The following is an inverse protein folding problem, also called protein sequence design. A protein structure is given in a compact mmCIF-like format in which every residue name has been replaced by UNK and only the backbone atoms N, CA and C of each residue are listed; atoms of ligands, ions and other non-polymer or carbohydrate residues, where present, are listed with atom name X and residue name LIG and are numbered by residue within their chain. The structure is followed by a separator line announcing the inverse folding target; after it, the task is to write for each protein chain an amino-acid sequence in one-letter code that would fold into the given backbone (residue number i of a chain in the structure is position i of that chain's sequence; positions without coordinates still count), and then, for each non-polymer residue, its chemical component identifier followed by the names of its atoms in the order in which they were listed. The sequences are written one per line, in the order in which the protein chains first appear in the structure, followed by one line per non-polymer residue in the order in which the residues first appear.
data_IF_396552697778
#
_entry.id   IF_396552697778
#
_cell.length_a   1.000
_cell.length_b   1.000
_cell.length_c   1.000
_cell.angle_alpha   90.00
_cell.angle_beta   90.00
_cell.angle_gamma   90.00
#
_symmetry.space_group_name_H-M   'P 1'
#
loop_
_entity.id
_entity.type
_entity.pdbx_description
1 polymer ?
#
# COMPACT_ATOMS: atom_id res chain seq x y z
N UNK A 1 17.64 5.01 -3.62
CA UNK A 1 16.29 4.15 -4.35
C UNK A 1 15.48 4.39 -4.58
N UNK A 2 14.42 4.36 -5.51
CA UNK A 2 13.56 5.11 -5.91
C UNK A 2 12.18 4.29 -5.28
N UNK A 3 11.49 5.20 -3.90
CA UNK A 3 10.07 4.87 -3.23
C UNK A 3 9.42 5.62 -3.80
N UNK A 4 7.89 4.41 -3.74
CA UNK A 4 6.60 4.74 -4.02
C UNK A 4 5.97 4.52 -2.64
N UNK A 5 5.25 6.36 -2.46
CA UNK A 5 4.34 6.54 -1.31
C UNK A 5 3.47 5.94 -1.71
N UNK A 6 2.39 5.50 -1.57
CA UNK A 6 0.98 4.94 -1.66
C UNK A 6 0.43 5.68 -0.20
N UNK A 7 -0.41 6.46 -0.34
CA UNK A 7 -0.79 7.59 0.88
C UNK A 7 -2.61 7.29 0.67
N UNK A 8 -3.29 7.02 1.75
CA UNK A 8 -4.66 7.24 1.83
C UNK A 8 -5.49 7.92 2.93
N UNK A 9 -5.54 8.90 2.65
CA UNK A 9 -6.21 10.02 3.65
C UNK A 9 -6.94 11.24 3.29
N UNK A 10 -7.75 11.84 3.44
CA UNK A 10 -8.99 12.60 2.70
C UNK A 10 -8.39 13.80 2.99
N UNK A 11 -8.00 14.03 4.24
CA UNK A 11 -7.55 15.48 4.79
C UNK A 11 -6.19 15.84 4.75
N UNK A 12 -5.70 17.17 4.43
CA UNK A 12 -4.29 17.14 3.85
C UNK A 12 -3.66 17.45 5.15
N UNK A 13 -4.46 17.94 6.18
CA UNK A 13 -3.91 18.68 7.67
C UNK A 13 -4.13 17.66 8.77
N UNK A 14 -4.51 16.23 7.86
CA UNK A 14 -4.26 15.20 9.15
C UNK A 14 -3.16 14.80 9.37
N UNK A 15 -3.00 13.94 10.49
CA UNK A 15 -1.84 13.54 11.27
C UNK A 15 -0.92 12.43 9.83
N UNK A 16 -1.54 11.69 9.33
CA UNK A 16 -1.55 10.94 8.42
C UNK A 16 -0.70 11.67 7.07
N UNK A 17 -1.44 12.67 7.03
CA UNK A 17 -0.70 13.93 5.92
C UNK A 17 0.51 14.03 6.39
N UNK A 18 1.02 14.46 7.44
CA UNK A 18 1.96 15.01 8.28
C UNK A 18 2.79 13.96 8.41
N UNK A 19 2.91 12.46 8.49
CA UNK A 19 3.20 11.39 8.26
C UNK A 19 4.04 11.00 7.27
N UNK A 20 3.10 11.16 5.94
CA UNK A 20 3.80 11.14 4.18
C UNK A 20 4.70 12.16 4.03
N UNK A 21 4.15 13.59 4.58
CA UNK A 21 4.93 14.59 3.97
C UNK A 21 6.65 14.48 5.11
N UNK A 22 6.43 14.06 6.03
CA UNK A 22 7.73 13.90 6.85
C UNK A 22 8.56 12.55 6.30
N UNK A 23 8.15 11.41 5.34
CA UNK A 23 8.53 10.47 5.14
C UNK A 23 9.29 11.12 3.34
N UNK A 24 8.63 12.30 2.35
CA UNK A 24 9.09 12.28 1.35
C UNK A 24 10.17 13.23 1.64
N UNK A 25 9.95 14.21 2.49
CA UNK A 25 11.11 15.22 2.88
C UNK A 25 12.71 14.29 3.70
N UNK A 26 12.18 13.12 4.81
CA UNK A 26 13.35 12.43 5.19
C UNK A 26 14.13 11.65 4.41
N UNK A 27 13.30 10.72 3.09
CA UNK A 27 13.57 10.26 2.11
C UNK A 27 14.57 10.81 1.02
N UNK A 28 14.15 11.81 0.97
CA UNK A 28 15.12 12.40 -0.20
C UNK A 28 16.04 13.27 0.26
N UNK A 29 16.08 13.75 1.84
CA UNK A 29 17.31 13.88 2.58
C UNK A 29 18.29 13.13 2.61
N UNK A 30 17.39 11.60 2.50
CA UNK A 30 18.41 10.56 2.21
C UNK A 30 19.45 10.11 0.68
N UNK A 31 18.99 10.72 -0.12
CA UNK A 31 19.21 11.22 -1.51
C UNK A 31 18.18 10.15 -2.17
N UNK A 32 17.29 9.37 -1.82
CA UNK A 32 16.40 8.90 -2.46
C UNK A 32 15.39 9.33 -3.50
N UNK A 33 15.04 9.56 -4.66
CA UNK A 33 14.04 9.62 -5.57
C UNK A 33 12.42 9.47 -5.18
N UNK A 34 11.78 9.70 -4.73
CA UNK A 34 10.52 9.71 -3.74
C UNK A 34 9.07 10.19 -5.31
N UNK A 35 7.91 9.32 -5.02
CA UNK A 35 6.78 9.52 -5.66
C UNK A 35 5.99 9.28 -4.76
N UNK A 36 4.79 10.30 -4.78
CA UNK A 36 3.57 10.08 -4.20
C UNK A 36 2.32 9.91 -4.93
N UNK A 37 1.38 8.63 -4.66
CA UNK A 37 0.08 8.30 -5.19
C UNK A 37 -0.69 8.64 -3.71
N UNK A 38 -1.18 9.58 -3.96
CA UNK A 38 -2.30 10.44 -3.12
C UNK A 38 -3.76 9.96 -3.64
N UNK A 39 -3.86 8.87 -2.87
CA UNK A 39 -5.37 8.03 -3.83
C UNK A 39 -6.58 9.06 -3.78
N UNK A 40 -6.82 9.88 -2.75
CA UNK A 40 -8.15 11.02 -2.77
C UNK A 40 -7.35 12.26 -3.68
N UNK A 41 -6.31 12.91 -3.21
CA UNK A 41 -6.14 13.57 -4.58
C UNK A 41 -5.97 13.22 -5.34
N UNK A 42 -5.78 11.85 -6.48
CA UNK A 42 -6.49 11.66 -7.52
C UNK A 42 -7.68 11.34 -7.73
N UNK A 43 -8.72 11.08 -7.00
CA UNK A 43 -10.24 10.34 -6.98
C UNK A 43 -9.82 9.50 -7.70
N UNK A 44 -8.67 8.38 -6.80
CA UNK A 44 -8.40 6.68 -7.66
C UNK A 44 -9.75 6.20 -7.42
N UNK A 45 -10.54 5.64 -8.88
CA UNK A 45 -11.45 4.74 -8.54
C UNK A 45 -10.88 3.43 -8.35
N UNK A 46 -11.93 3.18 -6.57
CA UNK A 46 -11.53 1.83 -5.76
C UNK A 46 -12.34 0.89 -6.29
N UNK A 47 -13.07 0.91 -6.97
CA UNK A 47 -13.85 -0.07 -7.45
C UNK A 47 -13.41 -0.98 -8.44
N UNK A 48 -12.67 -2.02 -8.39
CA UNK A 48 -12.49 -2.86 -9.46
C UNK A 48 -14.06 -3.55 -10.25
N UNK A 49 -13.94 -3.04 -11.50
CA UNK A 49 -15.32 -3.44 -12.73
C UNK A 49 -14.65 -3.74 -14.28
N UNK A 50 -16.16 -4.36 -14.98
CA UNK A 50 -15.76 -4.16 -16.20
C UNK A 50 -14.80 -3.14 -17.49
N UNK A 51 -14.86 -1.47 -16.98
CA UNK A 51 -14.62 -0.48 -17.18
C UNK A 51 -12.66 -0.38 -17.30
N UNK A 52 -12.50 -1.21 -16.32
CA UNK A 52 -10.88 -1.91 -15.95
C UNK A 52 -10.40 -2.31 -17.04
N UNK A 53 -11.20 -2.97 -17.97
CA UNK A 53 -11.05 -4.06 -19.38
C UNK A 53 -11.17 -3.09 -20.60
N UNK A 54 -11.14 -1.94 -21.26
CA UNK A 54 -11.57 -1.58 -22.17
C UNK A 54 -11.24 -2.53 -23.32
N UNK A 55 -10.60 -3.64 -23.65
CA UNK A 55 -10.34 -4.61 -24.57
C UNK A 55 -10.23 -6.02 -23.72
N UNK A 56 -11.72 -6.31 -23.71
CA UNK A 56 -11.59 -7.52 -23.02
C UNK A 56 -11.65 -8.44 -24.03
N UNK A 57 -10.44 -9.68 -23.64
CA UNK A 57 -9.94 -11.09 -24.26
C UNK A 57 -11.36 -11.72 -24.28
N UNK A 58 -11.74 -11.73 -23.98
CA UNK A 58 -12.98 -12.99 -23.54
C UNK A 58 -14.60 -12.54 -23.74
N UNK A 59 -15.37 -11.92 -24.36
CA UNK A 59 -16.57 -11.35 -24.09
C UNK A 59 -17.80 -12.14 -23.47
N UNK A 60 -17.98 -13.97 -24.28
CA UNK A 60 -18.80 -14.76 -23.16
C UNK A 60 -17.92 -14.98 -21.93
N UNK A 61 -17.19 -15.46 -21.49
CA UNK A 61 -16.38 -15.24 -20.37
C UNK A 61 -15.61 -14.85 -19.78
N UNK A 62 -16.49 -13.79 -19.11
CA UNK A 62 -15.32 -12.66 -18.23
C UNK A 62 -14.90 -13.28 -17.20
N UNK A 63 -13.90 -13.23 -16.96
CA UNK A 63 -13.16 -13.51 -15.52
C UNK A 63 -12.34 -12.80 -15.58
N UNK A 64 -11.73 -11.84 -14.14
CA UNK A 64 -11.00 -10.95 -14.07
C UNK A 64 -9.65 -11.29 -13.83
N UNK A 65 -8.94 -12.48 -13.15
CA UNK A 65 -7.92 -13.12 -13.46
C UNK A 65 -7.35 -13.37 -14.86
N UNK A 66 -8.27 -13.35 -15.77
CA UNK A 66 -7.90 -14.04 -17.14
C UNK A 66 -7.40 -12.67 -18.03
N UNK A 67 -8.66 -11.64 -17.54
CA UNK A 67 -8.75 -10.39 -18.10
C UNK A 67 -7.15 -9.72 -17.85
N UNK A 68 -7.11 -9.49 -16.56
CA UNK A 68 -5.75 -8.98 -15.99
C UNK A 68 -4.39 -9.67 -16.74
N UNK A 69 -3.86 -11.15 -17.05
CA UNK A 69 -3.03 -11.10 -17.77
C UNK A 69 -3.09 -11.16 -18.72
N UNK A 70 -4.45 -11.09 -19.23
CA UNK A 70 -4.14 -10.50 -21.11
C UNK A 70 -3.89 -8.68 -21.28
N UNK A 71 -4.65 -7.96 -20.31
CA UNK A 71 -4.58 -6.52 -20.18
C UNK A 71 -3.04 -6.17 -19.97
N UNK A 72 -2.55 -7.00 -18.88
CA UNK A 72 -0.92 -6.36 -18.59
C UNK A 72 -0.05 -6.81 -20.29
N UNK A 73 -0.30 -8.04 -20.24
CA UNK A 73 0.16 -8.60 -21.62
C UNK A 73 0.18 -7.88 -23.01
N UNK A 74 -0.77 -7.17 -23.13
CA UNK A 74 -0.99 -6.28 -24.34
C UNK A 74 -1.08 -4.38 -24.45
N UNK A 75 -1.21 -4.39 -22.73
CA UNK A 75 -1.02 -3.26 -22.50
C UNK A 75 -2.66 -2.12 -22.25
N UNK A 76 -3.23 -3.00 -22.13
CA UNK A 76 -4.58 -2.53 -22.66
C UNK A 76 -5.60 -2.63 -21.03
N UNK A 77 -4.99 -2.67 -20.08
CA UNK A 77 -6.06 -2.19 -18.97
C UNK A 77 -6.48 -0.98 -18.61
N UNK A 78 -7.05 -0.24 -18.07
CA UNK A 78 -7.62 1.39 -17.84
C UNK A 78 -6.21 2.29 -17.84
N UNK A 79 -6.05 3.06 -17.84
CA UNK A 79 -5.53 4.14 -18.01
C UNK A 79 -4.58 4.41 -16.62
N UNK A 80 -5.40 4.83 -15.89
CA UNK A 80 -5.06 5.19 -14.69
C UNK A 80 -4.39 4.00 -13.37
N UNK A 81 -4.66 2.85 -14.00
CA UNK A 81 -3.88 1.35 -13.36
C UNK A 81 -3.14 1.34 -14.53
N UNK A 82 -2.73 1.77 -15.67
CA UNK A 82 -1.01 1.42 -15.76
C UNK A 82 0.00 2.63 -15.26
N UNK A 83 -0.72 3.47 -15.20
CA UNK A 83 -0.01 5.23 -14.89
C UNK A 83 0.38 4.33 -13.58
N UNK A 84 -0.30 3.67 -12.28
CA UNK A 84 0.37 3.27 -10.76
C UNK A 84 0.78 1.88 -11.27
N UNK A 85 0.82 1.16 -12.12
CA UNK A 85 1.68 -0.30 -12.47
C UNK A 85 3.15 0.21 -12.88
N UNK A 86 3.24 1.38 -13.61
CA UNK A 86 4.64 2.03 -14.04
C UNK A 86 5.26 2.79 -12.61
N UNK A 87 4.49 3.39 -12.09
CA UNK A 87 5.47 3.84 -10.70
C UNK A 87 5.57 2.71 -10.02
N UNK A 88 5.00 1.23 -9.73
CA UNK A 88 5.15 0.36 -9.13
C UNK A 88 6.79 -0.32 -9.53
N UNK A 89 6.60 -0.53 -11.08
CA UNK A 89 7.61 -0.86 -11.73
C UNK A 89 9.39 -0.71 -11.43
N UNK A 90 8.61 0.79 -11.40
CA UNK A 90 9.72 1.91 -11.14
C UNK A 90 10.45 1.78 -9.95
N UNK A 91 9.55 1.71 -8.58
CA UNK A 91 10.40 1.67 -7.08
C UNK A 91 10.57 0.60 -6.84
N UNK A 92 11.54 0.37 -5.75
CA UNK A 92 12.38 0.06 -5.11
C UNK A 92 11.99 -0.65 -4.13
N UNK A 93 11.05 0.25 -3.19
CA UNK A 93 10.45 0.84 -2.27
C UNK A 93 8.82 1.26 -2.10
N UNK A 94 8.38 0.16 -1.65
CA UNK A 94 6.60 0.90 -1.53
C UNK A 94 6.15 0.93 0.08
N UNK A 95 5.98 2.30 0.57
CA UNK A 95 5.56 3.08 1.22
C UNK A 95 4.34 3.01 1.16
N UNK A 96 3.41 2.31 2.45
CA UNK A 96 1.93 2.50 2.08
C UNK A 96 1.46 3.37 3.86
N UNK A 97 1.08 4.34 3.60
CA UNK A 97 0.83 5.52 4.74
C UNK A 97 -1.07 5.32 4.55
N UNK A 98 -1.83 4.73 5.52
CA UNK A 98 -3.06 4.92 5.96
C UNK A 98 -3.71 5.25 7.34
N UNK A 99 -4.85 5.26 7.53
CA UNK A 99 -5.11 5.28 9.30
C UNK A 99 -5.93 3.38 9.30
N UNK A 100 -5.93 2.88 10.43
CA UNK A 100 -6.58 1.48 10.45
C UNK A 100 -7.91 2.11 10.43
N UNK A 101 -8.78 1.44 9.03
CA UNK A 101 -10.21 1.66 9.07
C UNK A 101 -10.83 0.20 9.30
N UNK A 102 -11.66 -0.12 10.22
CA UNK A 102 -12.41 -1.45 10.59
C UNK A 102 -11.25 -2.50 10.40
N UNK A 103 -9.99 -2.57 11.03
CA UNK A 103 -9.19 -3.56 11.30
C UNK A 103 -8.30 -3.63 10.00
N UNK A 104 -8.52 -3.00 9.13
CA UNK A 104 -7.89 -3.04 8.07
C UNK A 104 -7.91 -1.48 7.10
N UNK A 105 -6.96 -1.74 5.95
CA UNK A 105 -6.90 -0.62 5.15
C UNK A 105 -7.88 0.22 4.29
N UNK A 106 -8.08 1.30 4.79
CA UNK A 106 -9.01 2.62 3.91
C UNK A 106 -9.47 1.84 2.92
N UNK A 107 -10.84 1.77 2.16
CA UNK A 107 -11.49 0.89 1.45
C UNK A 107 -10.72 1.33 -0.48
N UNK A 108 -10.18 2.36 -0.55
CA UNK A 108 -9.48 3.35 -1.36
C UNK A 108 -8.30 2.37 -1.52
N UNK A 109 -8.26 2.21 -0.71
CA UNK A 109 -6.17 0.98 -0.63
C UNK A 109 -6.49 0.50 -1.19
N UNK A 110 -7.04 -0.49 -0.45
CA UNK A 110 -7.51 -1.73 -0.53
C UNK A 110 -8.28 -2.13 -2.00
N UNK A 111 -9.00 -1.13 -2.77
CA UNK A 111 -8.86 -1.02 -4.21
C UNK A 111 -8.06 -0.69 -5.24
N UNK A 112 -7.08 0.29 -4.44
CA UNK A 112 -5.59 0.49 -5.29
C UNK A 112 -4.97 -1.25 -5.19
N UNK A 113 -4.78 -1.60 -4.23
CA UNK A 113 -4.05 -3.37 -4.90
C UNK A 113 -5.20 -4.12 -5.83
N UNK A 114 -6.20 -4.22 -5.27
CA UNK A 114 -7.48 -4.95 -6.38
C UNK A 114 -7.24 -4.51 -7.48
N UNK A 115 -7.11 -3.65 -8.15
CA UNK A 115 -7.08 -2.91 -9.94
C UNK A 115 -5.92 -3.16 -10.07
N UNK A 116 -4.68 -2.42 -8.82
CA UNK A 116 -2.87 -2.18 -9.31
C UNK A 116 -1.79 -3.56 -9.11
N UNK A 117 -2.96 -4.54 -8.84
CA UNK A 117 -1.75 -6.09 -7.51
C UNK A 117 -2.52 -7.04 -8.87
N UNK A 118 -2.62 -6.46 -10.07
CA UNK A 118 -3.10 -7.54 -11.33
C UNK A 118 -2.10 -8.75 -11.40
N UNK A 119 -3.07 -9.82 -11.85
CA UNK A 119 -2.32 -11.41 -12.32
C UNK A 119 -1.46 -10.70 -13.50
N UNK A 120 -0.55 -11.24 -13.77
CA UNK A 120 0.68 -11.15 -15.02
C UNK A 120 1.50 -10.25 -14.08
N UNK A 121 1.27 -9.35 -13.59
CA UNK A 121 1.80 -8.36 -13.48
C UNK A 121 2.42 -8.65 -11.82
N UNK A 122 2.08 -8.85 -11.05
CA UNK A 122 2.80 -8.65 -9.43
C UNK A 122 3.17 -10.05 -9.53
N UNK A 123 2.13 -11.11 -9.59
CA UNK A 123 2.15 -12.39 -9.32
C UNK A 123 1.60 -13.26 -10.81
N UNK A 124 2.02 -14.73 -10.95
CA UNK A 124 1.68 -15.42 -12.09
C UNK A 124 1.01 -16.92 -11.34
N UNK A 125 -0.16 -17.13 -11.26
CA UNK A 125 -0.96 -18.28 -10.41
C UNK A 125 -0.49 -19.74 -11.36
N UNK A 126 -0.66 -19.18 -12.71
CA UNK A 126 -0.26 -20.63 -13.72
C UNK A 126 0.78 -20.98 -13.92
N UNK A 127 1.78 -20.16 -13.02
CA UNK A 127 3.42 -20.50 -13.32
C UNK A 127 3.85 -20.80 -12.44
N UNK A 128 2.96 -20.66 -11.27
CA UNK A 128 3.35 -20.54 -9.70
C UNK A 128 4.60 -19.26 -8.65
N UNK A 129 4.47 -18.89 -10.00
CA UNK A 129 5.21 -17.36 -9.15
C UNK A 129 4.53 -16.72 -8.45
N UNK A 130 4.49 -16.87 -6.90
CA UNK A 130 3.93 -16.09 -5.88
C UNK A 130 5.24 -16.49 -4.83
N UNK A 131 4.48 -15.41 -3.66
CA UNK A 131 5.59 -16.15 -2.52
C UNK A 131 7.30 -15.55 -3.17
N UNK A 132 7.98 -16.55 -2.51
CA UNK A 132 9.47 -16.13 -2.95
C UNK A 132 9.44 -15.88 -4.72
N UNK A 133 9.29 -16.00 -5.17
CA UNK A 133 8.95 -16.22 -6.84
C UNK A 133 7.92 -15.24 -7.10
N UNK A 134 7.42 -14.66 -6.55
CA UNK A 134 6.49 -13.44 -7.09
C UNK A 134 7.21 -12.81 -7.96
N UNK A 135 6.51 -11.87 -8.81
CA UNK A 135 7.02 -10.81 -9.61
C UNK A 135 7.61 -9.65 -9.13
N UNK A 136 6.88 -9.03 -8.14
CA UNK A 136 7.92 -7.90 -7.14
C UNK A 136 9.37 -8.36 -6.20
N UNK A 137 9.35 -9.43 -6.69
CA UNK A 137 10.43 -10.03 -6.35
C UNK A 137 12.12 -9.21 -6.29
N UNK A 138 12.94 -8.59 -4.94
CA UNK A 138 13.59 -7.51 -5.35
C UNK A 138 13.20 -6.72 -4.49
N UNK A 139 12.12 -6.27 -4.40
CA UNK A 139 11.64 -4.78 -3.92
C UNK A 139 11.10 -5.30 -2.84
N UNK A 140 11.02 -4.26 -1.97
CA UNK A 140 10.74 -3.54 -0.48
C UNK A 140 9.46 -3.35 -0.08
N UNK A 141 8.54 -3.93 0.83
CA UNK A 141 7.56 -3.01 1.47
C UNK A 141 7.53 -2.67 2.66
N UNK A 142 6.90 -1.42 2.91
CA UNK A 142 6.67 -0.85 4.44
C UNK A 142 5.17 -0.48 4.64
N UNK A 143 4.61 -1.27 5.73
CA UNK A 143 3.02 -0.48 6.15
C UNK A 143 3.55 0.56 7.67
N UNK A 144 2.98 1.66 7.00
CA UNK A 144 2.90 2.63 8.03
C UNK A 144 1.37 2.82 8.57
N UNK A 145 1.36 3.40 9.64
CA UNK A 145 -0.16 2.88 9.92
C UNK A 145 -0.79 3.60 11.40
N UNK A 146 -1.77 4.16 11.34
CA UNK A 146 -2.45 4.73 11.98
C UNK A 146 -3.26 4.12 12.92
N UNK A 147 -3.23 4.00 14.27
CA UNK A 147 -4.89 3.54 14.87
C UNK A 147 -5.19 4.54 15.97
N UNK A 148 -6.89 4.16 16.34
CA UNK A 148 -7.35 5.48 16.18
C UNK A 148 -7.29 4.88 18.27
N UNK A 149 -7.13 3.89 19.07
CA UNK A 149 -6.95 3.32 19.97
C UNK A 149 -5.69 3.01 20.65
N UNK A 150 -5.70 2.71 21.92
CA UNK A 150 -4.09 3.04 22.71
C UNK A 150 -3.32 1.28 22.39
N UNK A 151 -2.15 1.05 22.53
CA UNK A 151 -1.59 0.19 21.66
C UNK A 151 -2.00 -1.08 22.96
N UNK A 152 -2.15 -1.15 24.40
CA UNK A 152 -2.65 -1.88 25.07
C UNK A 152 -4.26 -2.32 24.45
N UNK A 153 -4.85 -1.78 23.44
CA UNK A 153 -6.12 -2.18 22.90
C UNK A 153 -5.62 -3.25 21.77
N UNK A 154 -4.58 -3.45 21.37
CA UNK A 154 -3.99 -4.49 19.97
C UNK A 154 -3.22 -5.13 20.18
N UNK A 155 -3.01 -6.05 21.85
CA UNK A 155 -2.43 -6.97 21.64
C UNK A 155 -3.57 -8.45 22.40
N UNK A 156 -3.14 -9.48 22.21
CA UNK A 156 -3.58 -11.16 22.03
C UNK A 156 -4.91 -10.97 23.21
N UNK A 157 -4.69 -10.22 24.05
CA UNK A 157 -5.91 -10.44 25.25
C UNK A 157 -6.40 -9.16 24.83
N UNK A 158 -5.75 -8.10 24.21
CA UNK A 158 -6.54 -6.74 24.18
C UNK A 158 -7.98 -6.63 23.50
N UNK A 159 -8.84 -5.22 23.96
CA UNK A 159 -10.46 -6.33 23.24
C UNK A 159 -10.39 -5.55 21.92
N UNK A 160 -9.44 -5.33 21.15
CA UNK A 160 -8.93 -5.18 19.42
C UNK A 160 -8.28 -6.12 18.91
N UNK A 161 -7.86 -7.20 19.77
CA UNK A 161 -7.00 -8.15 19.21
C UNK A 161 -5.90 -7.73 18.87
N UNK A 162 -4.73 -8.80 18.34
CA UNK A 162 -3.38 -8.74 18.03
C UNK A 162 -3.06 -7.61 16.37
N UNK A 163 -2.93 -6.71 16.44
CA UNK A 163 -2.72 -5.57 15.25
C UNK A 163 -2.23 -6.23 14.13
N UNK A 164 -1.18 -6.55 14.69
CA UNK A 164 -0.25 -8.01 13.73
C UNK A 164 -1.21 -8.87 12.88
N UNK A 165 -2.29 -9.63 13.73
CA UNK A 165 -3.27 -10.54 13.19
C UNK A 165 -4.26 -9.80 12.07
N UNK A 166 -4.42 -8.69 12.25
CA UNK A 166 -5.45 -7.50 11.52
C UNK A 166 -4.54 -7.48 10.27
N UNK A 167 -3.22 -7.35 10.39
CA UNK A 167 -2.67 -6.97 9.21
C UNK A 167 -2.19 -8.33 8.33
N UNK A 168 -2.39 -8.81 8.98
CA UNK A 168 -1.73 -10.12 8.40
C UNK A 168 -2.03 -10.85 6.99
N UNK A 169 -3.26 -10.17 6.16
CA UNK A 169 -3.62 -10.48 5.12
C UNK A 169 -3.41 -9.14 4.36
N UNK A 170 -2.67 -8.17 4.75
CA UNK A 170 -1.99 -7.66 4.27
C UNK A 170 0.02 -7.79 3.99
N UNK A 171 0.24 -7.53 4.68
CA UNK A 171 1.98 -8.06 4.47
C UNK A 171 2.31 -9.27 4.28
N UNK A 172 1.31 -10.71 4.95
CA UNK A 172 1.56 -11.85 4.24
C UNK A 172 0.79 -12.21 2.97
N UNK A 173 0.31 -11.80 2.85
CA UNK A 173 -0.97 -12.92 1.74
C UNK A 173 -1.26 -11.82 0.34
N UNK A 174 -0.64 -10.53 0.76
CA UNK A 174 -0.52 -9.14 -0.23
C UNK A 174 0.80 -9.08 -0.66
N UNK A 175 1.55 -8.94 -0.13
CA UNK A 175 2.86 -8.35 -0.25
C UNK A 175 3.94 -9.66 -0.17
N UNK A 176 4.20 -10.19 0.80
CA UNK A 176 5.12 -11.62 0.65
C UNK A 176 4.40 -12.24 -0.72
N UNK A 177 3.18 -12.36 -0.73
CA UNK A 177 2.71 -13.16 -1.82
C UNK A 177 2.61 -12.78 -3.04
N UNK A 178 3.31 -11.26 -3.62
CA UNK A 178 3.76 -10.85 -4.72
C UNK A 178 5.53 -10.71 -4.80
N UNK A 179 6.12 -11.46 -3.75
CA UNK A 179 7.66 -11.17 -3.45
C UNK A 179 8.09 -10.57 -3.06
N UNK A 180 7.38 -9.42 -2.59
CA UNK A 180 8.37 -7.97 -1.71
C UNK A 180 8.89 -8.61 -0.12
N UNK A 181 9.85 -8.20 -0.13
CA UNK A 181 10.47 -8.37 1.64
C UNK A 181 9.84 -7.16 2.26
N UNK A 182 8.86 -7.47 3.08
CA UNK A 182 8.06 -6.47 4.26
C UNK A 182 9.31 -6.34 5.56
N UNK A 183 9.29 -5.07 5.64
CA UNK A 183 10.12 -4.38 6.78
C UNK A 183 8.91 -4.37 7.71
N UNK A 184 9.24 -4.47 8.74
CA UNK A 184 9.08 -4.28 10.32
C UNK A 184 8.10 -2.57 10.10
N UNK A 185 6.49 -3.21 10.19
CA UNK A 185 5.67 -2.09 10.11
C UNK A 185 5.92 -0.99 11.42
N UNK A 186 5.53 0.36 11.21
CA UNK A 186 5.48 1.03 11.55
C UNK A 186 4.32 1.85 12.42
N UNK A 187 3.85 1.66 13.73
CA UNK A 187 2.49 1.99 14.05
C UNK A 187 2.25 3.04 15.20
N UNK A 188 1.70 4.02 14.87
CA UNK A 188 1.16 4.94 15.82
C UNK A 188 -0.24 5.02 16.42
N UNK A 189 -0.34 4.73 17.48
CA UNK A 189 -1.27 4.86 18.24
C UNK A 189 -2.05 5.74 18.82
N UNK A 190 -3.41 5.67 19.42
CA UNK A 190 -4.11 6.88 19.75
C UNK A 190 -3.92 8.15 18.97
N UNK A 191 -3.83 7.92 17.92
CA UNK A 191 -4.20 9.05 16.61
C UNK A 191 -5.26 10.08 16.52
N UNK A 192 -6.15 9.60 16.87
CA UNK A 192 -7.72 10.24 17.33
C UNK A 192 -7.55 11.25 18.15
N UNK A 193 -6.71 11.17 19.16
CA UNK A 193 -6.30 12.16 20.44
C UNK A 193 -5.23 13.11 20.70
N UNK A 194 -4.30 12.92 19.61
CA UNK A 194 -3.07 13.41 20.08
C UNK A 194 -2.84 15.17 20.13
N UNK A 195 -1.60 15.19 21.00
CA UNK A 195 -1.73 16.42 21.14
C UNK A 195 -0.71 17.03 20.51
N UNK A 196 -0.25 18.25 20.44
CA UNK A 196 1.34 19.13 19.52
C UNK A 196 2.26 18.29 19.98
N UNK A 197 2.36 17.95 21.50
CA UNK A 197 3.35 17.06 21.93
C UNK A 197 3.88 15.61 20.84
N UNK A 198 2.91 15.19 21.75
CA UNK A 198 2.51 13.85 20.97
C UNK A 198 2.71 13.62 19.34
N UNK A 199 2.36 14.95 19.07
CA UNK A 199 2.99 14.61 17.25
C UNK A 199 3.69 14.51 16.48
N UNK A 200 4.56 15.92 17.88
CA UNK A 200 6.21 16.12 17.37
C UNK A 200 6.79 14.91 17.61
N UNK A 201 6.54 14.05 18.69
CA UNK A 201 7.48 12.81 19.48
C UNK A 201 7.14 11.74 18.15
N UNK A 202 5.95 11.48 17.68
CA UNK A 202 5.47 10.69 16.81
C UNK A 202 6.61 10.82 15.30
N UNK A 203 6.64 12.41 15.25
CA UNK A 203 6.95 12.10 13.45
C UNK A 203 8.70 11.87 13.63
N UNK A 204 9.12 12.43 14.89
CA UNK A 204 11.03 12.44 15.57
C UNK A 204 10.87 10.79 15.20
N UNK A 205 10.43 10.05 16.23
CA UNK A 205 10.35 8.56 15.91
C UNK A 205 10.16 7.77 14.57
N UNK A 206 9.25 8.61 13.19
CA UNK A 206 9.00 8.14 12.41
C UNK A 206 10.67 8.82 11.44
N UNK A 207 11.06 9.47 11.52
CA UNK A 207 12.40 10.12 11.10
C UNK A 207 13.12 9.24 11.12
N UNK A 208 13.69 8.82 12.58
CA UNK A 208 14.11 7.83 12.92
C UNK A 208 14.41 6.79 12.64
N UNK A 209 13.15 6.18 12.58
CA UNK A 209 12.71 4.78 12.11
C UNK A 209 13.18 4.82 10.52
N UNK A 210 12.94 5.66 9.87
CA UNK A 210 13.20 6.10 8.40
C UNK A 210 14.87 6.21 7.79
N UNK A 211 15.45 6.74 8.90
CA UNK A 211 16.71 6.62 8.41
C UNK A 211 17.48 5.47 8.67
N UNK A 212 16.58 4.20 9.76
CA UNK A 212 17.40 3.08 10.05
C UNK A 212 17.00 1.75 8.72
N UNK A 213 16.39 2.51 7.56
CA UNK A 213 16.08 1.17 6.67
C UNK A 213 16.84 1.60 5.03
#
# INVERSE_FOLDING_TARGET
MNVLIIYAHPYPASFNAAMKDKAVSVLQDMGHTVKVSDLYAMKFKAVLDQDDFPQPCNREYFSIPGEQVAGVRNGTLAPDIQAEMKKVEWADFLLFQFPIWWSSTPAILKGWVDRVFAQGFVVNLLEGKVYTEGLLSGKKALISTTAGSPPEFYTEGGPHGDINHHLMSLWHNTFEFCGMEVVPTFYVFNAAVMDDLQVRFELERWEEYLRLL
#
